data_IF_291986271339
#
_entry.id   IF_291986271339
#
_cell.length_a   1.000
_cell.length_b   1.000
_cell.length_c   1.000
_cell.angle_alpha   90.00
_cell.angle_beta   90.00
_cell.angle_gamma   90.00
#
_symmetry.space_group_name_H-M   'P 1'
#
loop_
_entity.id
_entity.type
_entity.pdbx_description
1 polymer ?
#
# COMPACT_ATOMS: atom_id res chain seq x y z
N UNK A 1 65.18 41.42 24.06
CA UNK A 1 65.60 41.18 25.42
C UNK A 1 64.52 41.06 25.88
N UNK A 2 64.18 40.43 26.46
CA UNK A 2 63.25 39.66 28.13
C UNK A 2 61.69 40.89 28.15
N UNK A 3 60.79 40.29 28.77
CA UNK A 3 60.55 39.24 28.83
C UNK A 3 58.80 38.95 29.80
N UNK A 4 57.57 38.24 29.75
CA UNK A 4 57.07 38.21 30.50
C UNK A 4 55.55 38.88 30.78
N UNK A 5 54.41 39.34 30.23
CA UNK A 5 53.44 38.51 31.24
C UNK A 5 52.02 37.82 30.77
N UNK A 6 51.86 36.89 31.74
CA UNK A 6 50.92 35.72 31.35
C UNK A 6 49.34 36.32 30.56
N UNK A 7 48.69 35.89 30.49
CA UNK A 7 47.35 35.46 30.41
C UNK A 7 47.42 33.76 29.97
N UNK A 8 46.59 33.30 30.93
CA UNK A 8 45.88 31.93 31.00
C UNK A 8 44.54 31.60 29.70
N UNK A 9 44.58 31.01 28.91
CA UNK A 9 43.44 30.77 28.23
C UNK A 9 43.28 29.13 28.30
N UNK A 10 41.93 28.55 28.55
CA UNK A 10 42.02 27.23 28.93
C UNK A 10 41.84 26.47 27.86
N UNK A 11 42.10 25.14 28.41
CA UNK A 11 41.75 23.40 27.63
C UNK A 11 40.72 23.22 27.20
N UNK A 12 39.89 23.80 26.37
CA UNK A 12 39.11 22.44 25.59
C UNK A 12 39.00 21.72 24.77
N UNK A 13 39.16 20.22 25.12
CA UNK A 13 39.12 19.30 24.13
C UNK A 13 38.07 19.60 23.80
N UNK A 14 38.00 19.24 22.19
CA UNK A 14 36.91 19.09 21.42
C UNK A 14 36.73 17.45 21.24
N UNK A 15 35.72 17.17 22.33
CA UNK A 15 35.38 15.64 22.09
C UNK A 15 34.21 15.84 21.36
N UNK A 16 34.72 15.25 20.10
CA UNK A 16 34.04 14.85 18.51
C UNK A 16 33.45 13.11 19.16
N UNK A 17 32.00 13.23 19.48
CA UNK A 17 31.41 11.94 19.33
C UNK A 17 30.94 11.12 18.58
N UNK A 18 31.98 10.39 17.74
CA UNK A 18 31.90 9.45 17.34
C UNK A 18 31.87 8.09 18.08
N UNK A 19 30.31 8.05 18.23
CA UNK A 19 29.73 6.50 18.94
C UNK A 19 30.44 5.64 17.93
N UNK A 20 31.24 4.96 18.39
CA UNK A 20 31.91 3.26 18.07
C UNK A 20 30.64 2.80 18.44
N UNK A 21 30.10 1.46 17.77
CA UNK A 21 29.08 0.50 18.04
C UNK A 21 30.06 -0.18 19.34
N UNK A 22 28.96 -0.01 20.72
CA UNK A 22 29.26 -1.23 21.61
C UNK A 22 30.18 -2.45 21.61
N UNK A 23 31.45 -2.93 21.74
CA UNK A 23 31.88 -3.95 21.45
C UNK A 23 30.69 -5.25 21.36
N UNK A 24 29.96 -5.12 22.32
CA UNK A 24 28.86 -5.96 22.71
C UNK A 24 27.70 -6.27 21.39
N UNK A 25 27.62 -5.43 20.20
CA UNK A 25 26.78 -5.11 18.96
C UNK A 25 27.71 -5.65 18.08
N UNK A 26 28.73 -5.52 17.58
CA UNK A 26 29.99 -6.19 16.34
C UNK A 26 30.02 -7.65 17.33
N UNK A 27 30.16 -7.82 18.65
CA UNK A 27 30.41 -9.22 19.14
C UNK A 27 28.51 -10.31 18.18
N UNK A 28 27.75 -9.42 18.94
CA UNK A 28 26.46 -10.05 17.97
C UNK A 28 26.38 -10.65 16.61
N UNK A 29 26.74 -8.85 16.00
CA UNK A 29 26.42 -9.41 14.54
C UNK A 29 27.12 -10.35 14.20
N UNK A 30 28.81 -10.38 14.75
CA UNK A 30 29.66 -11.82 14.43
C UNK A 30 28.93 -12.99 14.37
N UNK A 31 28.15 -12.92 15.55
CA UNK A 31 27.11 -14.62 16.21
C UNK A 31 25.96 -14.50 14.96
N UNK A 32 25.51 -13.72 14.65
CA UNK A 32 24.06 -13.65 13.53
C UNK A 32 24.94 -13.89 12.25
N UNK A 33 26.06 -13.60 11.28
CA UNK A 33 26.18 -13.75 10.18
C UNK A 33 26.31 -15.08 9.47
N UNK A 34 26.74 -16.40 10.34
CA UNK A 34 26.87 -17.61 10.09
C UNK A 34 24.90 -18.21 9.84
N UNK A 35 24.02 -17.57 10.38
CA UNK A 35 22.80 -18.12 10.92
C UNK A 35 21.85 -17.88 9.05
N UNK A 36 21.24 -18.73 8.70
CA UNK A 36 20.48 -18.95 7.67
C UNK A 36 19.53 -17.87 8.03
N UNK A 37 18.55 -17.18 7.14
CA UNK A 37 17.47 -16.12 7.01
C UNK A 37 16.15 -16.76 7.51
N UNK A 38 15.89 -17.96 7.88
CA UNK A 38 14.98 -18.63 8.01
C UNK A 38 15.18 -19.12 9.49
N UNK A 39 16.54 -18.90 9.97
CA UNK A 39 16.81 -19.14 11.95
C UNK A 39 16.53 -18.04 12.13
N UNK A 40 17.24 -16.81 11.60
CA UNK A 40 16.96 -15.48 11.85
C UNK A 40 15.53 -14.89 12.20
N UNK A 41 14.39 -15.41 11.27
CA UNK A 41 13.50 -15.13 11.14
C UNK A 41 12.75 -15.32 12.43
N UNK A 42 12.92 -16.40 12.38
CA UNK A 42 12.09 -17.77 13.94
C UNK A 42 12.55 -16.80 15.35
N UNK A 43 13.96 -16.81 15.13
CA UNK A 43 14.47 -15.71 16.06
C UNK A 43 13.99 -15.03 16.79
N UNK A 44 13.56 -13.88 15.64
CA UNK A 44 13.01 -12.74 15.83
C UNK A 44 11.59 -12.45 16.30
N UNK A 45 11.18 -13.57 15.44
CA UNK A 45 9.66 -14.21 15.61
C UNK A 45 9.45 -14.14 17.08
N UNK A 46 10.32 -15.04 17.63
CA UNK A 46 9.74 -15.78 18.70
C UNK A 46 10.16 -14.66 20.17
N UNK A 47 11.81 -13.78 19.48
CA UNK A 47 11.70 -12.60 20.69
C UNK A 47 10.66 -11.62 20.31
N UNK A 48 9.91 -11.33 19.69
CA UNK A 48 8.89 -10.14 19.18
C UNK A 48 7.71 -10.92 19.93
N UNK A 49 7.50 -12.00 19.93
CA UNK A 49 6.00 -12.37 21.14
C UNK A 49 6.26 -12.49 22.11
N UNK A 50 7.58 -12.45 22.93
CA UNK A 50 7.78 -12.33 24.48
C UNK A 50 8.14 -11.00 24.95
N UNK A 51 8.64 -10.00 23.94
CA UNK A 51 9.15 -8.74 23.96
C UNK A 51 8.59 -7.62 23.14
N UNK A 52 7.30 -7.20 23.52
CA UNK A 52 6.78 -6.01 22.57
C UNK A 52 7.74 -4.97 22.06
N UNK A 53 8.73 -4.50 22.74
CA UNK A 53 9.38 -3.51 22.11
C UNK A 53 10.66 -4.36 20.64
N UNK A 54 10.84 -5.07 21.36
CA UNK A 54 11.01 -5.57 19.61
C UNK A 54 10.35 -6.08 18.95
N UNK A 55 8.97 -6.13 18.66
CA UNK A 55 7.99 -6.52 18.01
C UNK A 55 7.24 -5.45 16.94
N UNK A 56 7.71 -4.08 17.85
CA UNK A 56 7.29 -2.81 17.60
C UNK A 56 8.52 -2.42 16.57
N UNK A 57 9.94 -2.73 17.02
CA UNK A 57 11.08 -2.49 16.19
C UNK A 57 11.15 -3.34 15.09
N UNK A 58 10.68 -4.58 15.06
CA UNK A 58 10.56 -5.31 13.85
C UNK A 58 9.49 -4.60 12.75
N UNK A 59 8.50 -3.76 13.42
CA UNK A 59 7.17 -3.85 12.77
C UNK A 59 7.69 -2.30 11.93
N UNK A 60 8.43 -1.04 12.03
CA UNK A 60 8.96 0.08 11.95
C UNK A 60 10.47 -0.49 11.15
N UNK A 61 11.25 -1.20 11.14
CA UNK A 61 11.94 -1.63 10.26
C UNK A 61 11.51 -2.34 8.87
N UNK A 62 9.91 -3.24 9.12
CA UNK A 62 9.36 -4.12 7.77
C UNK A 62 9.07 -2.65 7.34
N UNK A 63 8.02 -1.68 8.12
CA UNK A 63 7.36 -0.97 7.13
C UNK A 63 8.04 0.43 6.85
N UNK A 64 9.64 0.49 6.84
CA UNK A 64 10.28 1.62 6.79
C UNK A 64 10.13 1.95 5.13
N UNK A 65 10.08 0.98 4.46
CA UNK A 65 10.48 1.10 3.23
C UNK A 65 9.14 1.15 2.34
N UNK A 66 8.48 2.25 1.77
CA UNK A 66 7.69 2.45 1.17
C UNK A 66 6.50 0.89 -0.37
N UNK A 67 7.90 1.00 -0.67
CA UNK A 67 7.45 -0.44 -1.39
C UNK A 67 6.58 -1.78 -1.03
N UNK A 68 6.56 -1.79 0.30
CA UNK A 68 6.00 -2.60 1.02
C UNK A 68 4.50 -2.57 1.33
N UNK A 69 4.29 -0.98 1.77
CA UNK A 69 2.89 0.11 2.18
C UNK A 69 2.28 1.01 1.40
N UNK A 70 2.83 0.97 -0.02
CA UNK A 70 2.24 1.94 -1.15
C UNK A 70 1.47 0.74 -2.11
N UNK A 71 0.21 1.18 -2.10
CA UNK A 71 -0.82 0.77 -3.38
C UNK A 71 -0.85 1.50 -4.22
N UNK A 72 -1.00 0.63 -5.52
CA UNK A 72 -1.74 1.07 -6.28
C UNK A 72 -2.85 0.74 -6.76
N UNK A 73 -3.81 2.27 -6.77
CA UNK A 73 -5.23 1.56 -7.27
C UNK A 73 -5.95 1.76 -8.54
N UNK A 74 -6.48 1.29 -9.02
CA UNK A 74 -6.74 0.84 -10.65
C UNK A 74 -8.30 1.56 -10.98
N UNK A 75 -8.75 2.02 -12.06
CA UNK A 75 -9.75 1.72 -12.29
C UNK A 75 -11.06 2.53 -11.25
N UNK A 76 -10.58 3.85 -10.92
CA UNK A 76 -11.27 4.91 -10.64
C UNK A 76 -11.95 5.24 -11.25
N UNK A 77 -13.62 5.81 -10.30
CA UNK A 77 -14.33 6.62 -11.47
C UNK A 77 -13.79 7.84 -11.94
N UNK A 78 -13.56 8.67 -12.62
CA UNK A 78 -13.49 10.34 -13.04
C UNK A 78 -13.50 10.82 -11.98
N UNK A 79 -14.73 11.01 -11.22
CA UNK A 79 -14.86 12.28 -10.20
C UNK A 79 -14.81 11.85 -9.02
N UNK A 80 -13.82 10.26 -8.67
CA UNK A 80 -13.72 10.01 -7.43
C UNK A 80 -12.62 10.47 -6.47
N UNK A 81 -12.44 11.56 -5.83
CA UNK A 81 -11.85 12.26 -4.90
C UNK A 81 -10.99 11.62 -4.01
N UNK A 82 -9.17 12.36 -3.71
CA UNK A 82 -8.54 11.83 -3.02
C UNK A 82 -9.21 11.43 -1.81
N UNK A 83 -10.24 12.29 -1.11
CA UNK A 83 -11.03 11.72 0.24
C UNK A 83 -12.07 10.78 -0.28
N UNK A 84 -12.69 10.63 -0.93
CA UNK A 84 -13.59 9.23 -1.22
C UNK A 84 -12.34 7.80 -1.42
N UNK A 85 -11.73 7.92 -2.01
CA UNK A 85 -10.31 7.15 -2.28
C UNK A 85 -9.59 6.70 -0.63
N UNK A 86 -9.84 7.84 -0.14
CA UNK A 86 -9.12 7.77 1.75
C UNK A 86 -9.84 6.89 2.31
N UNK A 87 -11.09 7.60 2.09
CA UNK A 87 -12.64 6.88 2.98
C UNK A 87 -12.74 5.62 2.92
N UNK A 88 -12.64 5.15 1.19
CA UNK A 88 -12.64 3.47 1.28
C UNK A 88 -11.36 2.55 1.16
N UNK A 89 -10.34 3.24 1.91
CA UNK A 89 -8.95 2.34 2.23
C UNK A 89 -8.92 2.49 3.80
N UNK A 90 -9.52 3.72 4.59
CA UNK A 90 -8.75 3.68 6.07
C UNK A 90 -9.24 2.69 7.08
N UNK A 91 -10.11 1.85 6.30
CA UNK A 91 -10.59 0.54 7.25
C UNK A 91 -9.63 -0.60 7.41
N UNK A 92 -8.65 -0.63 6.25
CA UNK A 92 -7.89 -1.41 6.39
C UNK A 92 -6.28 -0.99 7.61
N UNK A 93 -6.57 -0.24 8.04
CA UNK A 93 -5.52 0.88 8.88
C UNK A 93 -5.26 2.53 8.62
N UNK A 94 -4.38 2.92 9.04
CA UNK A 94 -4.11 4.29 9.16
C UNK A 94 -3.27 5.00 8.13
N UNK A 95 -3.48 5.53 7.04
CA UNK A 95 -2.47 5.96 5.92
C UNK A 95 -2.34 7.23 5.90
N UNK A 96 -0.94 6.67 5.62
CA UNK A 96 0.06 7.88 5.52
C UNK A 96 0.01 9.08 4.18
N UNK A 97 -0.33 9.02 3.45
CA UNK A 97 -0.66 9.27 1.82
C UNK A 97 -1.99 9.02 1.20
N UNK A 98 -2.67 9.41 0.76
CA UNK A 98 -4.11 9.17 -0.10
C UNK A 98 -4.18 10.03 -1.14
N UNK A 99 -3.57 9.87 -2.96
CA UNK A 99 -3.74 10.70 -3.64
C UNK A 99 -4.81 10.17 -4.68
N UNK A 100 -5.51 10.48 -5.32
CA UNK A 100 -6.11 10.25 -6.94
C UNK A 100 -5.12 10.75 -7.63
N UNK A 101 -4.63 10.40 -8.88
CA UNK A 101 -3.84 11.27 -9.58
C UNK A 101 -4.31 12.07 -10.85
N UNK A 102 -4.63 13.63 -11.13
CA UNK A 102 -5.18 14.10 -12.27
C UNK A 102 -4.13 14.81 -13.00
N UNK A 103 -4.07 14.87 -14.46
CA UNK A 103 -4.07 15.66 -15.51
C UNK A 103 -3.47 16.95 -15.48
N UNK A 104 -2.46 17.50 -14.88
CA UNK A 104 -1.97 18.31 -14.37
C UNK A 104 -2.48 19.45 -15.62
N UNK A 105 -2.69 19.89 -17.04
CA UNK A 105 -3.27 20.62 -17.63
C UNK A 105 -4.60 20.70 -17.45
N UNK A 106 -5.66 19.79 -17.66
CA UNK A 106 -6.74 19.43 -17.47
C UNK A 106 -7.35 19.59 -15.91
N UNK A 107 -7.16 19.38 -15.16
CA UNK A 107 -7.05 18.75 -13.86
C UNK A 107 -8.14 17.34 -13.39
N UNK A 108 -8.78 16.95 -14.80
CA UNK A 108 -9.36 15.42 -14.46
C UNK A 108 -8.43 14.88 -14.05
N UNK A 109 -9.28 13.51 -13.45
CA UNK A 109 -8.61 12.11 -13.10
C UNK A 109 -8.30 11.07 -13.70
N UNK A 110 -7.13 11.04 -13.90
CA UNK A 110 -6.56 9.42 -14.62
C UNK A 110 -6.95 8.40 -14.13
N UNK A 111 -8.06 8.43 -13.43
CA UNK A 111 -9.16 6.87 -13.03
C UNK A 111 -8.01 5.93 -12.13
N UNK A 112 -6.44 6.73 -11.78
CA UNK A 112 -5.26 6.04 -10.39
C UNK A 112 -5.17 7.20 -9.48
N UNK A 113 -4.87 5.96 -8.62
CA UNK A 113 -4.32 6.75 -7.34
C UNK A 113 -3.38 5.68 -6.70
N UNK A 114 -3.16 6.23 -5.16
CA UNK A 114 -2.10 5.86 -4.59
C UNK A 114 -2.90 5.57 -3.23
N UNK A 115 -2.22 4.73 -2.30
CA UNK A 115 -2.83 4.67 -1.44
C UNK A 115 -1.60 4.06 -0.33
N UNK A 116 -0.35 5.33 0.59
CA UNK A 116 0.93 4.96 1.92
C UNK A 116 0.14 4.69 2.54
N UNK A 117 0.03 3.19 3.11
CA UNK A 117 -0.26 3.37 4.55
C UNK A 117 1.21 3.45 5.34
N UNK A 118 0.86 3.52 7.13
CA UNK A 118 1.93 3.62 7.92
C UNK A 118 2.55 2.43 8.21
N UNK A 119 1.89 1.17 8.32
CA UNK A 119 2.31 -0.21 8.38
C UNK A 119 2.01 -0.83 7.59
N UNK A 120 3.31 -1.85 6.64
CA UNK A 120 2.78 -2.98 6.18
C UNK A 120 1.51 -4.24 6.05
N UNK A 121 1.11 -4.52 6.98
CA UNK A 121 0.41 -5.17 7.28
C UNK A 121 -1.24 -4.30 7.09
N UNK A 122 -1.71 -3.32 6.82
CA UNK A 122 -2.90 -2.11 6.74
C UNK A 122 -2.84 -2.60 5.36
N UNK A 123 -1.25 -2.48 4.28
CA UNK A 123 -1.41 -2.97 2.54
C UNK A 123 -1.82 -3.99 2.58
N UNK A 124 -1.14 -5.20 3.34
CA UNK A 124 -1.22 -6.44 2.97
C UNK A 124 -2.82 -7.09 3.60
N UNK A 125 -3.37 -6.27 4.42
CA UNK A 125 -5.28 -6.75 4.81
C UNK A 125 -5.92 -6.07 3.62
N UNK A 126 -5.43 -4.58 3.04
CA UNK A 126 -6.36 -4.48 2.11
C UNK A 126 -5.83 -5.22 0.63
N UNK A 127 -4.82 -5.51 0.63
CA UNK A 127 -4.59 -6.50 -1.06
C UNK A 127 -5.19 -8.08 -0.29
N UNK A 128 -5.93 -8.51 0.49
CA UNK A 128 -6.58 -9.76 0.97
C UNK A 128 -8.03 -9.58 0.11
N UNK A 129 -8.68 -8.35 0.03
CA UNK A 129 -9.99 -8.24 -0.94
C UNK A 129 -9.43 -7.73 -2.12
N UNK A 130 -8.91 -7.23 -2.77
CA UNK A 130 -7.59 -6.07 -3.93
C UNK A 130 -8.94 -5.38 -4.48
N UNK A 131 -10.56 -6.48 -5.02
CA UNK A 131 -11.08 -5.77 -5.45
C UNK A 131 -12.42 -4.64 -4.70
N UNK A 132 -12.52 -3.10 -4.45
CA UNK A 132 -12.93 -2.27 -4.11
C UNK A 132 -13.63 -1.54 -4.91
N UNK A 133 -15.05 -1.48 -4.14
CA UNK A 133 -16.38 -0.85 -4.90
C UNK A 133 -16.61 0.70 -4.34
N UNK A 134 -16.03 1.55 -5.15
CA UNK A 134 -15.47 2.80 -5.03
C UNK A 134 -16.79 4.30 -5.91
N UNK A 135 -17.24 4.72 -5.69
CA UNK A 135 -18.24 5.57 -6.33
C UNK A 135 -18.80 4.82 -7.62
N UNK A 136 -19.88 3.70 -7.41
CA UNK A 136 -20.12 2.79 -8.39
C UNK A 136 -19.62 2.30 -9.36
N UNK A 137 -18.13 1.81 -9.14
CA UNK A 137 -17.01 1.78 -9.92
C UNK A 137 -16.07 0.36 -9.27
N UNK A 138 -15.86 -0.40 -9.84
CA UNK A 138 -14.92 -1.45 -9.33
C UNK A 138 -13.36 -1.10 -9.74
N UNK A 139 -12.88 -0.64 -8.56
CA UNK A 139 -11.28 -0.23 -8.25
C UNK A 139 -10.56 -1.34 -8.13
N UNK A 140 -9.39 -1.76 -8.44
CA UNK A 140 -8.77 -2.86 -8.05
C UNK A 140 -7.27 -2.18 -7.47
N UNK A 141 -6.82 -2.93 -6.43
CA UNK A 141 -5.73 -2.75 -5.99
C UNK A 141 -4.56 -3.74 -5.71
N UNK A 142 -3.17 -3.25 -5.95
CA UNK A 142 -1.92 -3.77 -6.09
C UNK A 142 -1.05 -3.25 -5.31
N UNK A 143 0.33 -4.31 -5.33
CA UNK A 143 1.40 -3.41 -4.73
C UNK A 143 2.11 -2.57 -5.50
N UNK A 144 2.39 -1.33 -5.46
CA UNK A 144 2.84 0.02 -6.23
C UNK A 144 4.05 -0.84 -6.49
N UNK A 145 5.74 -1.26 -6.21
CA UNK A 145 6.31 -2.16 -6.42
C UNK A 145 5.96 -3.03 -7.25
N UNK A 146 5.21 -3.64 -7.88
CA UNK A 146 4.90 -4.83 -8.70
C UNK A 146 5.09 -4.41 -10.12
N UNK A 147 5.05 -2.92 -10.46
CA UNK A 147 4.31 -2.47 -11.56
C UNK A 147 3.58 -2.73 -12.46
N UNK A 148 3.43 -2.53 -13.57
CA UNK A 148 2.20 -2.45 -14.48
C UNK A 148 2.78 -3.90 -14.91
N UNK A 149 3.60 -4.74 -14.45
CA UNK A 149 3.85 -6.09 -15.01
C UNK A 149 3.02 -7.20 -15.10
N UNK A 150 1.76 -6.85 -13.80
CA UNK A 150 0.46 -7.82 -13.35
C UNK A 150 -0.88 -7.11 -14.16
N UNK A 151 -0.86 -6.94 -15.52
CA UNK A 151 -1.51 -7.38 -16.28
C UNK A 151 -2.21 -8.89 -16.14
N UNK A 152 -1.69 -9.27 -15.06
CA UNK A 152 -2.69 -10.22 -14.90
C UNK A 152 -3.81 -9.72 -14.16
N UNK A 153 -5.29 -9.59 -14.44
CA UNK A 153 -5.96 -9.21 -13.31
C UNK A 153 -5.78 -10.56 -12.59
N UNK A 154 -5.90 -10.35 -11.03
CA UNK A 154 -5.98 -11.69 -10.30
C UNK A 154 -6.67 -12.97 -10.94
N UNK A 155 -6.25 -13.89 -11.54
CA UNK A 155 -6.95 -15.07 -12.43
C UNK A 155 -8.33 -15.18 -11.94
N UNK A 156 -8.42 -15.02 -10.41
CA UNK A 156 -9.85 -15.31 -9.69
C UNK A 156 -10.70 -14.32 -10.15
N UNK A 157 -10.57 -12.90 -10.30
CA UNK A 157 -12.11 -12.16 -10.66
C UNK A 157 -12.13 -11.81 -11.98
N UNK A 158 -11.25 -12.34 -12.84
CA UNK A 158 -11.43 -12.40 -13.94
C UNK A 158 -12.22 -13.55 -14.37
N UNK A 159 -11.60 -14.72 -13.43
CA UNK A 159 -12.38 -16.14 -14.11
C UNK A 159 -13.93 -16.26 -13.49
N UNK A 160 -14.15 -15.31 -12.17
CA UNK A 160 -15.92 -15.13 -11.68
C UNK A 160 -16.69 -13.87 -12.84
N UNK A 161 -16.01 -13.12 -13.44
CA UNK A 161 -16.66 -12.17 -14.57
C UNK A 161 -17.62 -13.05 -15.82
N UNK A 162 -18.58 -12.84 -15.71
CA UNK A 162 -19.85 -13.17 -16.73
C UNK A 162 -19.93 -12.02 -17.94
N UNK A 163 -19.31 -12.50 -18.75
CA UNK A 163 -20.21 -11.44 -20.05
C UNK A 163 -21.26 -11.80 -20.69
N UNK A 164 -22.07 -10.91 -20.76
CA UNK A 164 -23.36 -11.63 -21.48
C UNK A 164 -24.04 -10.18 -22.93
N UNK A 165 -23.38 -11.02 -23.52
CA UNK A 165 -24.11 -10.42 -25.40
C UNK A 165 -25.33 -10.75 -25.27
N UNK A 166 -25.64 -9.85 -26.35
CA UNK A 166 -27.32 -10.02 -27.15
C UNK A 166 -28.55 -9.76 -26.33
N UNK A 167 -28.39 -8.94 -24.89
CA UNK A 167 -29.25 -8.76 -23.66
C UNK A 167 -30.11 -7.49 -24.96
N UNK A 168 -31.42 -7.08 -24.60
CA UNK A 168 -32.46 -6.83 -24.86
C UNK A 168 -32.22 -4.93 -24.67
N UNK A 169 -32.10 -3.94 -25.48
CA UNK A 169 -31.45 -2.63 -25.31
C UNK A 169 -32.78 -2.37 -24.01
N UNK A 170 -33.64 -2.52 -23.31
CA UNK A 170 -34.51 -2.21 -22.50
C UNK A 170 -34.20 -2.95 -21.22
N UNK A 171 -33.40 -4.00 -21.36
CA UNK A 171 -32.65 -4.60 -20.07
C UNK A 171 -32.02 -3.67 -19.14
N UNK A 172 -32.14 -3.44 -17.72
CA UNK A 172 -31.58 -3.02 -17.27
C UNK A 172 -30.44 -3.42 -16.29
N UNK A 173 -29.17 -2.96 -15.16
CA UNK A 173 -28.41 -3.56 -14.40
C UNK A 173 -29.37 -4.71 -13.71
N UNK A 174 -30.62 -3.77 -12.92
CA UNK A 174 -31.23 -4.13 -12.16
C UNK A 174 -32.06 -5.48 -12.51
N UNK A 175 -32.49 -5.49 -13.39
CA UNK A 175 -32.72 -6.56 -14.30
C UNK A 175 -32.25 -7.80 -14.46
N UNK A 176 -30.72 -7.77 -14.88
CA UNK A 176 -29.69 -8.69 -15.11
C UNK A 176 -29.25 -9.20 -13.01
N UNK A 177 -28.67 -8.35 -12.15
CA UNK A 177 -28.59 -8.40 -10.48
C UNK A 177 -29.56 -9.58 -10.47
N UNK A 178 -31.01 -9.06 -10.45
CA UNK A 178 -32.34 -10.12 -10.36
C UNK A 178 -32.06 -11.20 -10.90
N UNK A 179 -31.84 -11.81 -12.18
CA UNK A 179 -32.15 -12.66 -12.55
C UNK A 179 -30.67 -13.65 -12.32
N UNK A 180 -29.74 -13.04 -12.63
CA UNK A 180 -28.35 -14.00 -12.17
C UNK A 180 -28.07 -14.49 -10.77
N UNK A 181 -29.19 -13.69 -9.38
CA UNK A 181 -29.41 -13.88 -8.03
C UNK A 181 -29.15 -15.03 -7.50
N UNK A 182 -30.31 -15.75 -8.56
CA UNK A 182 -30.71 -16.46 -8.58
C UNK A 182 -29.55 -18.08 -8.67
N UNK A 183 -28.57 -17.87 -8.88
CA UNK A 183 -27.18 -18.56 -9.51
C UNK A 183 -26.30 -18.28 -8.53
N UNK A 184 -26.42 -17.68 -7.79
CA UNK A 184 -25.18 -17.19 -6.45
C UNK A 184 -25.52 -15.57 -6.33
N UNK A 185 -24.54 -15.89 -4.98
CA UNK A 185 -23.87 -14.21 -4.83
C UNK A 185 -23.17 -13.37 -6.11
N UNK A 186 -23.69 -12.15 -6.24
CA UNK A 186 -22.98 -11.08 -6.82
C UNK A 186 -22.41 -9.99 -6.49
N UNK A 187 -21.22 -9.93 -6.86
CA UNK A 187 -20.15 -9.08 -6.19
C UNK A 187 -20.86 -7.68 -7.43
N UNK A 188 -20.67 -7.46 -8.11
CA UNK A 188 -21.24 -6.56 -9.07
C UNK A 188 -21.89 -7.09 -10.46
N UNK A 189 -22.45 -5.85 -11.32
CA UNK A 189 -22.78 -5.74 -12.50
C UNK A 189 -23.49 -5.13 -12.94
N UNK A 190 -23.59 -4.42 -14.34
CA UNK A 190 -23.52 -3.37 -15.01
C UNK A 190 -23.96 -3.61 -16.21
N UNK A 191 -25.09 -3.08 -17.05
CA UNK A 191 -25.06 -2.93 -18.59
C UNK A 191 -23.86 -1.76 -18.97
N UNK A 192 -23.67 -2.12 -19.99
CA UNK A 192 -22.33 -1.65 -20.83
C UNK A 192 -23.51 -0.98 -22.26
N UNK A 193 -22.91 0.41 -21.71
CA UNK A 193 -23.63 1.44 -22.55
C UNK A 193 -22.39 1.85 -23.50
N UNK A 194 -23.36 2.33 -25.00
CA UNK A 194 -22.57 2.81 -25.82
C UNK A 194 -22.38 4.52 -25.52
N UNK A 195 -20.57 4.60 -25.46
CA UNK A 195 -20.62 6.13 -25.19
C UNK A 195 -21.20 7.45 -26.21
N UNK A 196 -21.55 7.20 -27.46
CA UNK A 196 -21.73 7.81 -28.38
C UNK A 196 -23.53 8.28 -28.55
N UNK A 197 -23.97 7.03 -28.47
CA UNK A 197 -25.83 7.19 -28.72
C UNK A 197 -26.11 6.64 -27.55
N UNK A 198 -25.70 6.51 -26.37
CA UNK A 198 -26.24 6.49 -24.92
C UNK A 198 -27.23 5.04 -25.09
N UNK A 199 -27.12 4.07 -25.81
CA UNK A 199 -27.58 2.57 -25.86
C UNK A 199 -27.38 2.15 -25.81
N UNK A 200 -27.60 0.73 -25.07
CA UNK A 200 -27.16 -0.84 -24.43
C UNK A 200 -26.24 -0.77 -25.57
N UNK A 201 -25.33 -1.54 -25.27
CA UNK A 201 -24.43 -2.45 -26.45
C UNK A 201 -24.31 -4.07 -26.55
#
# INVERSE_FOLDING_TARGET
MEDLKKRKLEETGNGQLHASPSEDVEQLRSLLDPLAKAQLVDLLAKLGSQYPSIAEEIKNVASADPAHRKLFVRGLAWNTTSEALYAAFEVHGEIEEGAVITDKASGKSRGYGFITYKDMQSAQRALRAPGKLIDGRMAACSLASEGLSNVSATPDLTQRKLYIGGISPETTSEMLLIFFGRHGEIEEGSVAYDKDTNKSR
#
